data_IF_682427272972
#
_entry.id   IF_682427272972
#
_cell.length_a   1.000
_cell.length_b   1.000
_cell.length_c   1.000
_cell.angle_alpha   90.00
_cell.angle_beta   90.00
_cell.angle_gamma   90.00
#
_symmetry.space_group_name_H-M   'P 1'
#
loop_
_entity.id
_entity.type
_entity.pdbx_description
1 polymer ?
#
# COMPACT_ATOMS: atom_id res chain seq x y z
N UNK A 1 26.19 -6.27 -6.94
CA UNK A 1 26.24 -4.99 -6.33
C UNK A 1 24.74 -4.80 -5.93
N UNK A 2 23.91 -5.74 -5.67
CA UNK A 2 22.20 -6.06 -5.27
C UNK A 2 22.37 -5.65 -4.01
N UNK A 3 23.65 -6.49 -3.20
CA UNK A 3 23.36 -6.11 -1.75
C UNK A 3 23.23 -4.73 -1.02
N UNK A 4 24.11 -4.24 -1.53
CA UNK A 4 24.56 -2.68 -0.83
C UNK A 4 23.07 -2.06 -1.04
N UNK A 5 22.28 -2.19 -2.01
CA UNK A 5 21.36 -0.81 -2.15
C UNK A 5 20.03 -1.66 -0.97
N UNK A 6 19.19 -2.86 -0.89
CA UNK A 6 18.72 -2.94 0.16
C UNK A 6 19.20 -2.75 1.23
N UNK A 7 20.40 -2.45 1.77
CA UNK A 7 20.92 -2.24 3.12
C UNK A 7 20.28 -0.65 3.49
N UNK A 8 20.16 0.45 2.33
CA UNK A 8 20.20 1.42 2.63
C UNK A 8 18.80 1.97 2.75
N UNK A 9 18.22 1.26 1.89
CA UNK A 9 16.51 1.44 1.90
C UNK A 9 15.92 1.03 3.21
N UNK A 10 16.49 -0.20 3.46
CA UNK A 10 16.05 -0.57 4.99
C UNK A 10 16.41 0.74 6.44
N UNK A 11 17.35 1.30 5.69
CA UNK A 11 18.18 2.37 7.22
C UNK A 11 16.92 3.22 7.11
N UNK A 12 16.91 3.86 5.86
CA UNK A 12 15.67 4.71 5.51
C UNK A 12 14.43 4.47 6.20
N UNK A 13 14.06 3.46 6.06
CA UNK A 13 12.57 2.89 6.31
C UNK A 13 12.66 3.16 7.97
N UNK A 14 13.45 2.09 8.23
CA UNK A 14 13.61 1.85 10.02
C UNK A 14 13.56 3.22 10.48
N UNK A 15 14.40 4.26 10.05
CA UNK A 15 14.66 5.37 10.41
C UNK A 15 12.88 6.28 10.84
N UNK A 16 12.73 6.15 9.58
CA UNK A 16 11.00 6.62 9.37
C UNK A 16 10.09 6.63 9.90
N UNK A 17 9.94 4.43 10.37
CA UNK A 17 9.37 3.96 11.36
C UNK A 17 9.30 4.50 12.76
N UNK A 18 10.66 4.75 13.21
CA UNK A 18 11.10 4.90 15.02
C UNK A 18 11.04 6.79 14.76
N UNK A 19 10.90 7.36 14.05
CA UNK A 19 10.13 9.13 13.72
C UNK A 19 8.96 9.03 13.51
N UNK A 20 8.18 8.03 13.09
CA UNK A 20 6.94 7.53 13.20
C UNK A 20 6.45 7.29 15.10
N UNK A 21 7.29 6.71 15.32
CA UNK A 21 6.66 5.92 16.62
C UNK A 21 7.13 7.30 17.48
N UNK A 22 8.22 7.78 17.80
CA UNK A 22 8.33 9.20 18.28
C UNK A 22 7.04 10.18 18.33
N UNK A 23 6.75 10.32 16.78
CA UNK A 23 5.45 11.32 16.59
C UNK A 23 3.96 10.69 17.13
N UNK A 24 4.19 9.42 17.50
CA UNK A 24 2.81 8.17 18.11
C UNK A 24 3.01 9.27 19.62
N UNK A 25 4.78 8.95 20.53
CA UNK A 25 4.36 9.54 21.56
C UNK A 25 4.09 10.56 21.98
N UNK A 26 4.46 11.86 20.90
CA UNK A 26 4.47 12.87 21.13
C UNK A 26 2.81 12.96 21.89
N UNK A 27 2.18 12.45 20.20
CA UNK A 27 0.89 12.53 20.70
C UNK A 27 -0.07 11.57 21.86
N UNK A 28 0.70 11.01 22.40
CA UNK A 28 -0.20 10.29 23.79
C UNK A 28 0.27 11.35 24.91
N UNK A 29 1.30 12.71 25.00
CA UNK A 29 1.38 13.69 25.70
C UNK A 29 0.60 14.60 25.91
N UNK A 30 -0.24 14.66 24.50
CA UNK A 30 -1.13 15.74 23.92
C UNK A 30 -2.85 15.21 24.43
N UNK A 31 -2.70 13.47 25.55
CA UNK A 31 -3.70 13.00 25.05
C UNK A 31 -4.52 12.51 24.01
N UNK A 32 -4.09 12.71 23.15
CA UNK A 32 -4.71 12.08 21.80
C UNK A 32 -4.77 10.51 21.76
N UNK A 33 -5.49 9.81 22.37
CA UNK A 33 -5.40 8.20 22.20
C UNK A 33 -5.60 7.86 20.87
N UNK A 34 -6.77 8.43 20.46
CA UNK A 34 -6.97 7.96 18.75
C UNK A 34 -5.59 7.78 17.92
N UNK A 35 -4.94 9.15 18.05
CA UNK A 35 -3.91 9.28 17.03
C UNK A 35 -3.06 8.60 17.20
N UNK A 36 -2.49 8.69 18.85
CA UNK A 36 -0.78 7.65 19.34
C UNK A 36 -1.70 6.12 18.23
N UNK A 37 -2.55 5.26 18.70
CA UNK A 37 -2.93 3.91 18.74
C UNK A 37 -2.84 4.13 16.64
N UNK A 38 -3.29 5.19 16.26
CA UNK A 38 -3.11 5.17 14.58
C UNK A 38 -1.59 4.79 14.57
N UNK A 39 -1.26 5.83 15.04
CA UNK A 39 0.36 6.04 14.64
C UNK A 39 1.44 4.84 14.95
N UNK A 40 1.08 4.14 15.97
CA UNK A 40 1.50 3.28 16.54
C UNK A 40 1.40 2.02 15.77
N UNK A 41 0.48 2.03 15.35
CA UNK A 41 -0.69 0.91 14.68
C UNK A 41 0.62 1.19 13.07
N UNK A 42 0.54 2.07 12.61
CA UNK A 42 1.24 2.17 10.97
C UNK A 42 2.98 2.68 11.37
N UNK A 43 3.09 2.75 12.38
CA UNK A 43 4.45 2.86 12.81
C UNK A 43 5.35 1.52 13.01
N UNK A 44 4.29 0.59 13.47
CA UNK A 44 4.36 -0.74 13.37
C UNK A 44 4.64 -1.76 11.95
N UNK A 45 3.75 -1.20 11.30
CA UNK A 45 3.37 -2.16 9.85
C UNK A 45 4.47 -1.83 8.99
N UNK A 46 5.08 -1.07 9.18
CA UNK A 46 6.61 -0.78 8.47
C UNK A 46 7.36 -1.53 8.91
N UNK A 47 7.92 -2.49 10.04
CA UNK A 47 8.07 -4.39 10.49
C UNK A 47 7.35 -4.64 9.77
N UNK A 48 6.12 -5.22 9.23
CA UNK A 48 5.21 -6.26 8.80
C UNK A 48 5.79 -6.86 7.45
N UNK A 49 6.16 -6.59 6.62
CA UNK A 49 6.24 -6.85 5.29
C UNK A 49 7.33 -8.21 5.31
N UNK A 50 9.05 -7.32 5.62
CA UNK A 50 9.70 -8.74 6.06
C UNK A 50 10.04 -9.45 6.73
N UNK A 51 9.27 -9.26 8.10
CA UNK A 51 9.11 -9.81 9.29
C UNK A 51 8.01 -10.98 9.07
N UNK A 52 6.90 -10.77 8.77
CA UNK A 52 5.59 -11.22 8.55
C UNK A 52 6.24 -12.59 7.02
N UNK A 53 7.01 -11.94 6.05
CA UNK A 53 7.50 -12.65 4.77
C UNK A 53 8.44 -13.57 5.29
N UNK A 54 9.14 -13.20 6.24
CA UNK A 54 10.45 -14.55 6.75
C UNK A 54 9.50 -15.31 7.54
N UNK A 55 8.55 -15.26 8.29
CA UNK A 55 7.80 -16.10 9.22
C UNK A 55 7.14 -17.11 8.37
N UNK A 56 6.25 -16.63 7.41
CA UNK A 56 6.15 -17.38 6.68
C UNK A 56 6.20 -18.13 5.71
N UNK A 57 7.62 -18.07 5.64
CA UNK A 57 8.90 -18.71 4.87
C UNK A 57 8.23 -18.40 3.22
N UNK A 58 7.56 -16.84 2.77
CA UNK A 58 7.27 -16.51 1.64
C UNK A 58 8.45 -15.99 1.22
N UNK A 59 9.64 -15.74 1.90
CA UNK A 59 11.41 -15.51 1.61
C UNK A 59 11.53 -15.70 0.29
N UNK A 60 11.71 -17.19 -0.20
CA UNK A 60 11.93 -17.59 -1.34
C UNK A 60 11.40 -17.32 -2.43
N UNK A 61 9.96 -17.29 -2.30
CA UNK A 61 9.08 -16.80 -3.52
C UNK A 61 8.96 -15.36 -3.77
N UNK A 62 9.76 -14.18 -3.47
CA UNK A 62 9.73 -13.10 -3.84
C UNK A 62 11.40 -12.63 -4.11
N UNK A 63 11.51 -11.61 -4.78
CA UNK A 63 12.70 -10.88 -4.55
C UNK A 63 13.11 -10.04 -3.82
N UNK A 64 14.04 -9.31 -3.74
CA UNK A 64 14.57 -8.40 -2.46
C UNK A 64 13.91 -7.25 -3.37
N UNK A 65 13.93 -7.08 -4.55
CA UNK A 65 13.38 -5.95 -5.22
C UNK A 65 12.16 -5.47 -5.15
N UNK A 66 11.06 -6.70 -5.10
CA UNK A 66 9.87 -6.71 -4.63
C UNK A 66 9.45 -6.41 -3.21
N UNK A 67 10.53 -6.45 -2.54
CA UNK A 67 10.40 -6.56 -1.18
C UNK A 67 10.29 -5.34 -0.58
N UNK A 68 11.54 -4.67 -1.13
CA UNK A 68 12.12 -3.21 -0.98
C UNK A 68 11.08 -2.16 -1.70
N UNK A 69 10.16 -2.36 -2.70
CA UNK A 69 9.30 -1.95 -3.13
C UNK A 69 7.87 -1.88 -2.75
N UNK A 70 7.39 -3.10 -1.69
CA UNK A 70 6.63 -3.02 -1.28
C UNK A 70 6.42 -2.20 -0.06
N UNK A 71 7.20 -2.34 0.77
CA UNK A 71 8.13 -1.37 1.73
C UNK A 71 8.05 0.24 1.27
N UNK A 72 8.41 0.43 0.22
CA UNK A 72 8.81 2.06 -0.13
C UNK A 72 7.05 2.53 -0.31
N UNK A 73 6.04 1.64 -0.71
CA UNK A 73 4.84 2.10 -1.38
C UNK A 73 3.79 1.61 0.01
N UNK A 74 4.11 1.01 1.07
CA UNK A 74 3.41 1.05 2.13
C UNK A 74 4.31 2.13 3.19
N UNK A 75 5.47 1.96 3.13
CA UNK A 75 6.08 3.68 3.62
C UNK A 75 5.32 4.61 3.35
N UNK A 76 5.08 4.84 1.88
CA UNK A 76 4.49 6.71 1.62
C UNK A 76 3.29 6.60 1.80
N UNK A 77 2.53 5.52 1.77
CA UNK A 77 1.33 5.23 2.46
C UNK A 77 1.37 5.62 3.92
N UNK A 78 2.00 5.43 5.07
CA UNK A 78 1.76 5.90 6.58
C UNK A 78 1.97 7.25 6.13
N UNK A 79 3.54 8.07 5.25
CA UNK A 79 3.51 8.76 5.44
C UNK A 79 2.66 9.98 5.36
N UNK A 80 1.91 9.62 4.03
CA UNK A 80 0.52 10.49 3.71
C UNK A 80 -0.40 10.36 4.83
N UNK A 81 -0.33 9.61 6.04
CA UNK A 81 -1.63 9.29 6.86
C UNK A 81 -0.64 10.21 8.34
N UNK A 82 0.36 10.23 8.03
CA UNK A 82 0.77 10.43 9.02
C UNK A 82 0.98 12.50 9.09
N UNK A 83 1.18 12.37 7.75
CA UNK A 83 1.19 13.92 7.39
C UNK A 83 0.20 14.45 7.75
N UNK A 84 -0.86 13.87 7.40
CA UNK A 84 -2.80 14.72 7.64
C UNK A 84 -3.07 14.62 9.16
N UNK A 85 -2.38 13.74 10.01
CA UNK A 85 -2.28 13.66 11.47
C UNK A 85 -1.34 14.54 12.33
N UNK A 86 -0.09 15.50 11.84
CA UNK A 86 0.56 16.13 12.27
C UNK A 86 0.20 17.80 11.79
N UNK A 87 -1.07 18.05 10.78
CA UNK A 87 -1.52 19.30 10.73
C UNK A 87 -1.34 19.68 9.76
N UNK A 88 -0.53 19.03 8.45
CA UNK A 88 0.06 19.38 7.44
C UNK A 88 -1.59 19.77 6.63
N UNK A 89 -2.81 19.01 6.52
CA UNK A 89 -3.77 18.67 6.13
C UNK A 89 -4.63 20.42 6.09
N UNK A 90 -4.08 21.55 7.14
CA UNK A 90 -4.54 22.52 7.51
C UNK A 90 -3.39 23.40 6.13
N UNK A 91 -2.27 23.20 6.83
CA UNK A 91 -1.02 24.17 5.68
C UNK A 91 -0.95 23.88 4.64
N UNK A 92 -1.15 22.71 3.88
CA UNK A 92 -1.04 22.74 2.23
C UNK A 92 -2.41 22.91 1.51
N UNK A 93 -2.89 23.49 0.54
CA UNK A 93 -4.13 23.69 -0.37
C UNK A 93 -4.19 22.31 -0.89
N UNK A 94 -5.65 22.20 -0.99
CA UNK A 94 -6.26 20.46 -1.13
C UNK A 94 -5.01 19.32 -0.72
N UNK A 95 -4.44 19.06 -0.09
CA UNK A 95 -3.96 17.96 0.89
C UNK A 95 -4.58 17.07 1.03
N UNK A 96 -6.74 17.00 0.96
CA UNK A 96 -7.33 15.91 1.64
C UNK A 96 -7.24 15.60 0.11
N UNK A 97 -7.53 16.45 -0.58
CA UNK A 97 -7.61 15.79 -2.51
C UNK A 97 -6.34 14.97 -2.89
N UNK A 98 -5.66 15.46 -2.14
CA UNK A 98 -4.02 14.82 -2.93
C UNK A 98 -4.09 13.18 -2.48
N UNK A 99 -4.40 13.03 -1.09
CA UNK A 99 -4.06 12.01 0.39
C UNK A 99 -5.37 11.10 -0.63
N UNK A 100 -6.34 11.45 -1.20
CA UNK A 100 -7.48 10.58 -1.86
C UNK A 100 -7.30 10.25 -3.03
N UNK A 101 -6.26 10.95 -4.04
CA UNK A 101 -5.46 10.77 -5.02
C UNK A 101 -4.78 9.49 -5.13
N UNK A 102 -4.08 9.96 -4.34
CA UNK A 102 -2.46 9.23 -4.19
C UNK A 102 -2.19 7.72 -3.46
N UNK A 103 -3.42 7.88 -2.54
CA UNK A 103 -4.01 6.56 -1.43
C UNK A 103 -4.08 5.68 -2.22
N UNK A 104 -5.21 5.90 -2.98
CA UNK A 104 -5.79 5.13 -3.78
C UNK A 104 -4.79 4.25 -5.63
N UNK A 105 -4.18 5.33 -5.43
CA UNK A 105 -2.92 4.54 -6.41
C UNK A 105 -2.31 3.75 -5.85
N UNK A 106 -1.67 4.21 -5.21
CA UNK A 106 -0.99 2.97 -4.34
C UNK A 106 -1.16 1.72 -3.95
N UNK A 107 -1.94 1.70 -3.17
CA UNK A 107 -3.12 0.57 -2.98
C UNK A 107 -3.37 -0.10 -4.41
N UNK A 108 -4.07 0.32 -5.45
CA UNK A 108 -3.98 -0.36 -6.70
C UNK A 108 -2.61 -0.80 -7.07
N UNK A 109 -1.54 -0.03 -6.83
CA UNK A 109 -0.21 -0.58 -7.05
C UNK A 109 -0.42 -2.26 -6.14
N UNK A 110 -0.32 -2.13 -5.50
CA UNK A 110 0.14 -3.39 -4.20
C UNK A 110 -1.18 -4.26 -4.26
N UNK A 111 -2.71 -3.88 -4.37
CA UNK A 111 -3.63 -4.97 -5.33
C UNK A 111 -3.26 -5.72 -7.04
N UNK A 112 -2.50 -5.13 -7.21
CA UNK A 112 -2.19 -5.62 -8.91
C UNK A 112 -0.92 -6.31 -8.73
N UNK A 113 -0.10 -5.68 -7.97
CA UNK A 113 0.88 -6.93 -7.80
C UNK A 113 0.67 -8.14 -6.42
N UNK A 114 -0.69 -8.26 -5.94
CA UNK A 114 -1.32 -9.14 -4.99
C UNK A 114 -1.65 -10.67 -5.64
N UNK A 115 -2.51 -9.99 -6.84
CA UNK A 115 -3.49 -10.60 -7.84
C UNK A 115 -2.74 -11.40 -8.82
N UNK A 116 -1.36 -10.96 -8.86
CA UNK A 116 -0.40 -11.00 -10.15
C UNK A 116 0.15 -13.02 -9.33
N UNK A 117 0.77 -12.12 -7.93
CA UNK A 117 1.11 -13.30 -7.15
C UNK A 117 0.01 -14.63 -7.02
N UNK A 118 -0.49 -14.14 -6.28
CA UNK A 118 -1.65 -15.38 -6.41
C UNK A 118 -2.01 -15.94 -7.81
N UNK A 119 -2.79 -15.14 -8.89
CA UNK A 119 -2.91 -15.73 -9.98
C UNK A 119 -1.72 -17.09 -10.25
N UNK A 120 -0.13 -16.41 -10.15
CA UNK A 120 0.60 -17.56 -10.51
C UNK A 120 0.43 -18.50 -9.48
N UNK A 121 0.02 -18.38 -8.05
CA UNK A 121 0.41 -19.32 -6.84
C UNK A 121 -0.46 -20.36 -7.44
N UNK A 122 -1.53 -20.07 -8.11
CA UNK A 122 -3.21 -20.72 -7.91
C UNK A 122 -3.33 -21.40 -9.65
N UNK A 123 -1.88 -21.10 -10.29
CA UNK A 123 -2.00 -21.49 -11.87
C UNK A 123 -2.96 -21.07 -12.68
N UNK A 124 -3.56 -19.76 -12.58
CA UNK A 124 -4.82 -18.83 -13.23
C UNK A 124 -4.08 -18.47 -14.26
N UNK A 125 -5.03 -18.28 -15.38
CA UNK A 125 -4.82 -18.12 -16.73
C UNK A 125 -4.87 -16.89 -17.19
N UNK A 126 -4.80 -15.79 -15.70
CA UNK A 126 -4.72 -14.33 -16.10
C UNK A 126 -4.22 -13.29 -16.96
N UNK A 127 -4.59 -12.73 -17.91
CA UNK A 127 -3.71 -11.94 -18.32
C UNK A 127 -3.01 -10.77 -17.79
N UNK A 128 -2.33 -9.50 -18.72
CA UNK A 128 -2.76 -8.02 -18.18
C UNK A 128 -3.90 -7.08 -17.57
N UNK A 129 -5.19 -7.76 -18.49
CA UNK A 129 -6.36 -7.20 -18.66
C UNK A 129 -7.01 -7.55 -17.48
N UNK A 130 -6.80 -8.94 -17.16
CA UNK A 130 -7.81 -9.17 -15.98
C UNK A 130 -7.26 -8.79 -14.77
N UNK A 131 -5.49 -8.77 -14.38
CA UNK A 131 -5.18 -7.91 -13.20
C UNK A 131 -6.16 -6.37 -12.95
N UNK A 132 -5.30 -5.40 -14.26
CA UNK A 132 -5.91 -4.60 -14.50
C UNK A 132 -7.47 -4.54 -13.47
N UNK A 133 -8.35 -5.06 -14.17
CA UNK A 133 -10.04 -5.31 -14.43
C UNK A 133 -10.23 -5.49 -12.37
N UNK A 134 -9.34 -6.96 -12.53
CA UNK A 134 -9.61 -7.14 -11.06
C UNK A 134 -8.99 -5.98 -9.86
N UNK A 135 -7.94 -5.39 -10.04
CA UNK A 135 -7.68 -4.04 -9.03
C UNK A 135 -8.48 -2.88 -9.05
N UNK A 136 -9.46 -2.60 -10.84
CA UNK A 136 -10.18 -1.33 -10.55
C UNK A 136 -11.64 -1.47 -9.69
N UNK A 137 -11.86 -3.44 -10.05
CA UNK A 137 -12.94 -3.54 -8.79
C UNK A 137 -12.78 -3.33 -7.59
N UNK A 138 -11.45 -4.35 -6.99
CA UNK A 138 -10.99 -4.36 -5.49
C UNK A 138 -10.97 -2.91 -5.10
N UNK A 139 -10.57 -2.11 -6.10
CA UNK A 139 -10.25 -0.40 -5.45
C UNK A 139 -11.34 0.32 -5.43
N UNK A 140 -12.46 0.36 -6.42
CA UNK A 140 -13.41 0.96 -6.34
C UNK A 140 -14.72 0.57 -4.92
N UNK A 141 -14.43 -0.71 -4.85
CA UNK A 141 -15.15 -1.20 -3.67
C UNK A 141 -14.68 -0.77 -2.61
N UNK A 142 -13.31 -0.88 -2.40
CA UNK A 142 -12.87 0.00 -1.01
C UNK A 142 -12.57 1.32 -0.86
N UNK A 143 -12.71 1.95 -2.18
CA UNK A 143 -12.76 3.62 -1.86
C UNK A 143 -14.57 4.04 -1.36
N UNK A 144 -15.12 3.51 -1.60
CA UNK A 144 -17.08 3.44 -1.60
C UNK A 144 -16.89 3.00 -0.29
N UNK A 145 -16.55 1.73 0.32
CA UNK A 145 -16.53 1.04 1.80
C UNK A 145 -15.82 2.19 2.81
N UNK A 146 -14.62 3.08 2.17
CA UNK A 146 -14.16 3.92 3.17
C UNK A 146 -15.16 5.08 3.46
N UNK A 147 -15.53 5.41 2.36
CA UNK A 147 -16.13 6.94 2.43
C UNK A 147 -18.24 6.28 2.88
N UNK A 148 -18.55 5.47 2.70
CA UNK A 148 -19.74 4.62 3.56
C UNK A 148 -19.49 4.67 5.05
N UNK A 149 -18.64 4.37 5.52
CA UNK A 149 -17.81 4.40 6.76
C UNK A 149 -17.53 5.46 7.57
N UNK A 150 -17.08 6.55 6.87
CA UNK A 150 -17.26 7.83 7.12
C UNK A 150 -18.46 8.63 7.50
N UNK A 151 -19.11 8.38 6.49
CA UNK A 151 -20.59 8.97 6.84
C UNK A 151 -21.37 8.11 8.15
N UNK A 152 -21.18 6.92 8.00
CA UNK A 152 -21.78 6.10 9.11
C UNK A 152 -21.04 7.07 10.52
N UNK A 153 -19.59 7.06 10.94
CA UNK A 153 -19.14 7.55 11.71
C UNK A 153 -19.71 9.09 11.89
N UNK A 154 -20.32 9.92 10.87
CA UNK A 154 -20.77 11.31 11.00
C UNK A 154 -22.27 11.40 11.89
N UNK A 155 -22.58 10.13 11.51
CA UNK A 155 -24.22 9.70 11.74
C UNK A 155 -24.58 9.53 13.20
N UNK A 156 -22.99 9.17 13.66
CA UNK A 156 -22.73 8.63 14.98
C UNK A 156 -22.57 9.66 15.48
N UNK A 157 -22.56 11.26 15.31
CA UNK A 157 -22.24 12.43 15.86
C UNK A 157 -20.35 11.86 16.23
N UNK A 158 -19.91 11.69 15.32
CA UNK A 158 -18.54 11.39 16.31
C UNK A 158 -18.04 12.12 14.83
N UNK A 159 -16.73 13.23 15.48
CA UNK A 159 -16.07 13.82 13.90
C UNK A 159 -14.87 13.05 13.54
N UNK A 160 -14.31 12.87 12.39
CA UNK A 160 -13.45 12.72 11.98
C UNK A 160 -12.77 13.23 11.77
N UNK A 161 -11.35 13.73 12.24
CA UNK A 161 -10.20 14.38 12.06
C UNK A 161 -10.63 15.99 13.16
N UNK A 162 -11.53 15.65 13.82
CA UNK A 162 -11.74 17.41 14.92
C UNK A 162 -12.30 18.18 13.74
N UNK A 163 -13.07 17.42 12.82
CA UNK A 163 -13.62 18.78 12.19
C UNK A 163 -15.34 19.20 12.35
N UNK A 164 -15.86 19.62 13.17
CA UNK A 164 -17.27 19.63 12.98
C UNK A 164 -17.86 19.67 11.39
N UNK A 165 -19.02 19.27 11.34
CA UNK A 165 -19.91 19.54 10.65
C UNK A 165 -19.80 18.70 8.89
N UNK A 166 -18.22 18.69 8.63
CA UNK A 166 -17.76 18.40 7.38
C UNK A 166 -18.73 16.96 6.74
N UNK A 167 -19.64 16.92 6.32
CA UNK A 167 -20.44 15.32 5.95
C UNK A 167 -20.79 15.51 5.16
N UNK A 168 -19.57 16.46 3.42
CA UNK A 168 -19.77 16.86 2.56
C UNK A 168 -18.53 16.90 1.15
N UNK A 169 -17.44 16.41 1.55
CA UNK A 169 -16.77 16.05 0.60
C UNK A 169 -16.89 14.99 -0.18
N UNK A 170 -17.09 13.69 0.75
CA UNK A 170 -17.44 12.53 0.29
C UNK A 170 -17.04 12.19 -1.18
N UNK A 171 -18.38 13.07 -2.26
CA UNK A 171 -18.29 13.13 -3.80
C UNK A 171 -16.51 13.29 -4.34
N UNK A 172 -15.92 14.20 -3.34
CA UNK A 172 -14.91 15.11 -4.14
C UNK A 172 -13.89 13.76 -3.77
N UNK A 173 -13.85 13.24 -2.99
CA UNK A 173 -13.10 12.66 -2.52
C UNK A 173 -12.70 10.73 -3.40
N UNK A 174 -14.34 10.23 -3.55
CA UNK A 174 -14.54 9.89 -4.19
C UNK A 174 -14.04 9.61 -5.78
N UNK A 175 -14.07 11.07 -6.29
CA UNK A 175 -13.84 11.59 -7.66
C UNK A 175 -12.05 11.07 -7.84
N UNK A 176 -11.30 11.97 -6.89
CA UNK A 176 -10.54 11.74 -6.61
C UNK A 176 -9.87 10.74 -6.61
N UNK A 177 -10.22 10.12 -5.61
CA UNK A 177 -10.07 8.66 -5.67
C UNK A 177 -9.68 7.27 -7.20
N UNK A 178 -10.94 7.55 -8.11
CA UNK A 178 -11.77 6.95 -8.78
C UNK A 178 -10.81 7.60 -10.45
N UNK A 179 -10.32 8.73 -10.03
CA UNK A 179 -9.57 9.70 -10.93
C UNK A 179 -7.34 8.95 -10.84
N UNK A 180 -7.26 8.32 -10.21
CA UNK A 180 -6.07 7.72 -9.38
C UNK A 180 -6.29 6.27 -10.07
N UNK A 181 -7.34 5.32 -10.40
CA UNK A 181 -7.61 4.31 -10.88
C UNK A 181 -7.25 4.08 -12.49
N UNK A 182 -7.52 5.25 -13.57
CA UNK A 182 -7.05 5.20 -14.85
C UNK A 182 -5.50 5.00 -15.39
N UNK A 183 -4.86 6.17 -14.05
CA UNK A 183 -3.46 6.12 -13.93
C UNK A 183 -2.38 5.05 -13.14
N UNK A 184 -3.21 4.25 -12.54
CA UNK A 184 -2.78 3.01 -11.75
C UNK A 184 -2.62 1.95 -13.32
N UNK A 185 -3.99 1.64 -13.95
CA UNK A 185 -4.12 0.81 -14.88
C UNK A 185 -3.03 1.42 -16.17
N UNK A 186 -2.63 2.68 -16.17
CA UNK A 186 -1.48 3.06 -17.34
C UNK A 186 0.02 2.42 -16.56
N UNK A 187 0.03 2.62 -15.42
CA UNK A 187 1.08 2.41 -14.63
C UNK A 187 1.29 1.00 -14.88
N UNK A 188 0.37 0.19 -14.47
CA UNK A 188 0.47 -1.39 -13.94
C UNK A 188 0.59 -1.91 -15.33
N UNK A 189 -0.13 -1.72 -16.71
CA UNK A 189 -0.16 -1.88 -18.12
C UNK A 189 1.45 -1.77 -19.04
N UNK A 190 1.77 -0.45 -18.69
CA UNK A 190 3.37 -0.06 -19.21
C UNK A 190 3.90 -1.05 -18.50
N UNK A 191 4.37 -0.92 -17.70
CA UNK A 191 5.63 -1.31 -16.73
C UNK A 191 5.10 -2.75 -15.92
N UNK A 192 3.79 -3.85 -16.40
CA UNK A 192 4.07 -4.54 -16.15
C UNK A 192 4.68 -5.58 -15.99
N UNK A 193 5.55 -6.14 -16.94
CA UNK A 193 6.80 -7.03 -17.02
C UNK A 193 7.99 -6.45 -16.03
N UNK A 194 8.23 -5.30 -15.97
CA UNK A 194 9.09 -5.03 -15.02
C UNK A 194 8.24 -5.42 -13.52
N UNK A 195 7.13 -5.20 -12.86
CA UNK A 195 6.65 -5.58 -11.89
C UNK A 195 6.40 -7.15 -11.57
N UNK A 196 5.96 -7.99 -12.82
CA UNK A 196 6.09 -9.15 -12.82
C UNK A 196 6.98 -10.28 -12.74
N UNK A 197 7.98 -9.10 -13.26
CA UNK A 197 9.74 -9.82 -13.25
C UNK A 197 10.17 -9.55 -11.85
N UNK A 198 9.75 -8.70 -10.71
CA UNK A 198 10.02 -8.74 -9.24
C UNK A 198 9.57 -10.15 -8.45
N UNK A 199 8.25 -10.78 -9.24
CA UNK A 199 7.32 -12.24 -8.77
C UNK A 199 8.49 -13.60 -9.37
N UNK A 200 9.46 -13.35 -8.26
CA UNK A 200 10.18 -14.98 -9.29
C UNK A 200 9.44 -15.93 -9.74
N UNK A 201 9.92 -16.38 -10.88
CA UNK A 201 9.19 -17.37 -11.82
C UNK A 201 9.39 -18.53 -10.79
N UNK A 202 8.16 -19.53 -11.29
CA UNK A 202 8.37 -20.49 -9.55
C UNK A 202 9.34 -21.79 -9.94
N UNK A 203 10.48 -22.17 -9.34
CA UNK A 203 11.47 -23.04 -9.77
C UNK A 203 10.97 -24.33 -10.62
N UNK A 204 9.93 -24.62 -10.73
CA UNK A 204 9.06 -25.93 -11.34
C UNK A 204 9.01 -25.39 -12.96
N UNK A 205 9.79 -24.72 -13.04
CA UNK A 205 9.99 -24.30 -14.72
C UNK A 205 11.55 -25.08 -14.89
N UNK A 206 12.70 -24.98 -13.98
CA UNK A 206 13.98 -25.57 -14.24
C UNK A 206 13.85 -26.85 -14.14
N UNK A 207 13.21 -28.09 -13.39
CA UNK A 207 13.21 -29.17 -13.22
C UNK A 207 12.40 -29.94 -14.91
N UNK A 208 12.06 -29.04 -15.61
CA UNK A 208 11.65 -29.98 -16.49
C UNK A 208 12.71 -29.79 -18.16
N UNK A 209 13.89 -28.61 -17.38
CA UNK A 209 14.55 -28.91 -18.99
C UNK A 209 15.79 -30.08 -18.74
N UNK A 210 16.39 -29.98 -16.94
CA UNK A 210 17.46 -30.89 -17.35
C UNK A 210 17.16 -32.23 -17.01
N UNK A 211 15.76 -32.94 -17.30
CA UNK A 211 15.35 -34.45 -17.42
C UNK A 211 15.15 -34.76 -18.65
N UNK A 212 15.55 -33.92 -19.68
CA UNK A 212 15.62 -33.97 -21.19
C UNK A 212 17.31 -34.70 -21.68
N UNK A 213 18.13 -34.24 -20.77
CA UNK A 213 19.54 -34.34 -21.23
C UNK A 213 20.51 -35.59 -20.91
N UNK A 214 19.34 -36.58 -20.12
CA UNK A 214 20.06 -37.85 -19.44
C UNK A 214 19.18 -38.81 -20.18
N UNK A 215 18.02 -38.83 -21.04
CA UNK A 215 18.15 -39.80 -21.93
C UNK A 215 18.08 -40.17 -23.48
#
# INVERSE_FOLDING_TARGET
MNIIRGTKIRVIINLISVATMLVAIYFLWLDNLFVFSTLLILGATFFLPREVYQKLGLREKFSNELLDLLEILFSSLVLLSVGGYIWIYDNVYNYDAYVHFITPLLLFLVVALFLSAISRKLKMNYDKSDIILGSIVIMMSLILIWEVFEYLITLAGANMFYQEGQANDSLYDILAGFLSLPVGSVLVYKYNDWFLDQVKKSPSVYLKKDSKKYQ
#
